data_IF_583310666298
#
_entry.id   IF_583310666298
#
_cell.length_a   1.000
_cell.length_b   1.000
_cell.length_c   1.000
_cell.angle_alpha   90.00
_cell.angle_beta   90.00
_cell.angle_gamma   90.00
#
_symmetry.space_group_name_H-M   'P 1'
#
loop_
_entity.id
_entity.type
_entity.pdbx_description
1 polymer ?
#
# COMPACT_ATOMS: atom_id res chain seq x y z
N UNK A 1 21.54 -16.61 12.49
CA UNK A 1 21.66 -16.07 11.75
C UNK A 1 20.74 -14.86 10.72
N UNK A 2 20.79 -16.34 9.45
CA UNK A 2 20.35 -16.32 8.02
C UNK A 2 18.94 -16.38 8.74
N UNK A 3 18.30 -17.29 8.96
CA UNK A 3 16.79 -17.33 9.05
C UNK A 3 15.97 -16.11 9.93
N UNK A 4 16.39 -15.48 11.23
CA UNK A 4 16.13 -14.25 11.66
C UNK A 4 15.94 -13.17 10.76
N UNK A 5 16.98 -12.81 10.07
CA UNK A 5 17.27 -12.05 8.28
C UNK A 5 15.98 -12.28 8.20
N UNK A 6 16.14 -13.23 7.49
CA UNK A 6 14.55 -13.58 6.67
C UNK A 6 13.35 -13.47 7.66
N UNK A 7 13.17 -14.10 8.48
CA UNK A 7 11.88 -13.56 9.00
C UNK A 7 11.78 -12.55 9.93
N UNK A 8 12.35 -11.31 9.95
CA UNK A 8 13.23 -9.64 10.25
C UNK A 8 11.89 -9.59 9.22
N UNK A 9 12.66 -9.27 7.68
CA UNK A 9 12.36 -9.40 6.24
C UNK A 9 11.10 -9.42 5.63
N UNK A 10 10.65 -10.98 6.10
CA UNK A 10 9.39 -11.41 5.68
C UNK A 10 8.33 -10.31 6.84
N UNK A 11 8.33 -10.10 7.76
CA UNK A 11 7.44 -9.24 9.06
C UNK A 11 7.58 -8.22 8.34
N UNK A 12 8.72 -7.30 7.95
CA UNK A 12 8.64 -5.74 7.34
C UNK A 12 7.63 -5.81 5.77
N UNK A 13 8.48 -6.82 5.14
CA UNK A 13 7.23 -6.54 3.70
C UNK A 13 5.64 -6.60 4.17
N UNK A 14 5.11 -7.52 4.85
CA UNK A 14 3.76 -7.88 4.75
C UNK A 14 3.32 -6.14 5.66
N UNK A 15 4.09 -5.93 6.59
CA UNK A 15 3.69 -4.20 7.07
C UNK A 15 3.75 -2.79 6.07
N UNK A 16 4.72 -3.02 5.49
CA UNK A 16 5.20 -2.65 3.74
C UNK A 16 3.96 -2.41 2.75
N UNK A 17 3.82 -3.93 2.73
CA UNK A 17 2.47 -4.01 1.75
C UNK A 17 1.18 -3.72 1.86
N UNK A 18 0.80 -3.47 3.68
CA UNK A 18 -0.27 -2.87 4.10
C UNK A 18 -0.27 -1.67 3.92
N UNK A 19 0.99 -0.94 4.07
CA UNK A 19 0.82 0.45 3.78
C UNK A 19 0.74 0.85 1.88
N UNK A 20 0.97 -0.27 1.00
CA UNK A 20 1.46 0.35 -0.12
C UNK A 20 0.07 0.07 -0.71
N UNK A 21 -1.09 -0.82 0.29
CA UNK A 21 -2.31 -0.97 -0.18
C UNK A 21 -2.71 0.73 0.49
N UNK A 22 -2.95 0.91 1.02
CA UNK A 22 -3.20 2.57 1.82
C UNK A 22 -2.61 3.42 0.61
N UNK A 23 -1.37 3.58 0.14
CA UNK A 23 -1.08 4.10 -0.73
C UNK A 23 -1.55 4.20 -2.37
N UNK A 24 -1.73 2.84 -2.70
CA UNK A 24 -2.72 2.90 -3.95
C UNK A 24 -3.94 2.76 -4.08
N UNK A 25 -4.93 2.64 -2.78
CA UNK A 25 -6.05 3.64 -2.65
C UNK A 25 -6.13 4.94 -2.39
N UNK A 26 -5.35 5.30 -2.14
CA UNK A 26 -5.12 7.06 -1.26
C UNK A 26 -4.75 7.88 -2.22
N UNK A 27 -3.50 7.42 -2.85
CA UNK A 27 -2.96 8.70 -3.62
C UNK A 27 -3.50 8.87 -5.27
N UNK A 28 -4.63 7.63 -6.04
CA UNK A 28 -5.13 8.01 -6.86
C UNK A 28 -6.44 9.13 -6.68
N UNK A 29 -6.80 9.26 -5.82
CA UNK A 29 -7.83 10.17 -4.98
C UNK A 29 -7.59 11.31 -4.96
N UNK A 30 -6.42 11.00 -3.92
CA UNK A 30 -5.50 12.84 -3.40
C UNK A 30 -4.97 13.65 -4.83
N UNK A 31 -4.67 13.09 -6.10
CA UNK A 31 -4.00 13.30 -7.33
C UNK A 31 -5.29 13.59 -8.01
N UNK A 32 -6.67 12.96 -7.95
CA UNK A 32 -7.66 13.20 -9.17
C UNK A 32 -7.84 14.66 -9.24
N UNK A 33 -7.96 14.39 -10.47
CA UNK A 33 -8.81 15.62 -11.46
C UNK A 33 -10.31 16.40 -11.28
N UNK A 34 -10.44 17.49 -10.85
CA UNK A 34 -11.87 17.93 -10.41
C UNK A 34 -12.51 17.24 -11.08
N UNK A 35 -12.58 17.16 -12.61
CA UNK A 35 -13.65 16.43 -13.55
C UNK A 35 -13.62 15.08 -12.87
N UNK A 36 -12.81 14.23 -12.72
CA UNK A 36 -12.63 12.44 -11.89
C UNK A 36 -13.16 12.38 -10.78
N UNK A 37 -13.06 13.26 -9.69
CA UNK A 37 -13.52 13.38 -8.62
C UNK A 37 -14.89 13.53 -9.19
N UNK A 38 -16.24 14.51 -9.46
CA UNK A 38 -17.20 14.68 -9.69
C UNK A 38 -17.50 13.04 -10.48
N UNK A 39 -16.70 12.99 -11.48
CA UNK A 39 -17.49 11.79 -12.17
C UNK A 39 -17.69 10.64 -11.15
N UNK A 40 -16.63 10.19 -9.69
CA UNK A 40 -16.54 9.43 -8.74
C UNK A 40 -17.76 9.85 -8.18
N UNK A 41 -18.25 11.12 -7.74
CA UNK A 41 -19.68 11.50 -6.72
C UNK A 41 -20.66 11.02 -7.52
N UNK A 42 -20.72 10.98 -8.80
CA UNK A 42 -21.72 10.66 -9.35
C UNK A 42 -21.72 9.01 -9.84
N UNK A 43 -20.86 8.47 -9.60
CA UNK A 43 -20.93 6.91 -10.15
C UNK A 43 -21.91 6.08 -9.06
N UNK A 44 -22.92 5.39 -9.82
CA UNK A 44 -23.65 4.47 -8.74
C UNK A 44 -22.73 3.71 -7.50
N UNK A 45 -22.13 3.34 -8.52
CA UNK A 45 -21.68 1.84 -7.67
C UNK A 45 -20.51 2.36 -6.28
N UNK A 46 -20.68 3.70 -5.81
CA UNK A 46 -19.77 4.26 -4.90
C UNK A 46 -20.63 4.42 -4.00
N UNK A 47 -20.23 3.90 -2.72
CA UNK A 47 -21.00 4.30 -1.65
C UNK A 47 -21.20 5.57 -1.19
N UNK A 48 -22.01 5.85 -0.11
CA UNK A 48 -22.74 7.12 0.04
C UNK A 48 -21.49 8.08 1.51
N UNK A 49 -20.68 6.91 1.83
CA UNK A 49 -19.69 7.56 2.93
C UNK A 49 -18.31 7.77 2.20
N UNK A 50 -18.22 7.32 0.64
CA UNK A 50 -16.94 7.55 0.16
C UNK A 50 -17.53 8.96 -0.29
N UNK A 51 -18.41 9.37 -0.90
CA UNK A 51 -18.89 10.26 -1.32
C UNK A 51 -18.83 11.50 -0.18
N UNK A 52 -19.04 11.35 0.91
CA UNK A 52 -19.27 12.43 1.89
C UNK A 52 -17.76 12.29 2.15
N UNK A 53 -16.86 11.95 2.40
CA UNK A 53 -15.29 12.05 2.36
C UNK A 53 -14.68 12.73 1.58
N UNK A 54 -14.96 12.38 0.29
CA UNK A 54 -14.75 12.65 -0.99
C UNK A 54 -14.90 14.53 -1.52
N UNK A 55 -15.94 15.04 -0.85
CA UNK A 55 -16.97 16.25 -0.78
C UNK A 55 -15.91 17.18 0.48
N UNK A 56 -16.09 16.51 1.92
CA UNK A 56 -15.34 16.59 2.76
C UNK A 56 -13.56 17.32 2.31
N UNK A 57 -12.91 16.70 1.03
CA UNK A 57 -11.47 16.60 1.00
C UNK A 57 -10.97 15.88 2.29
N UNK A 58 -11.12 15.21 3.03
CA UNK A 58 -10.90 14.42 4.31
C UNK A 58 -9.94 13.44 3.94
N UNK A 59 -9.99 12.73 2.78
CA UNK A 59 -8.85 11.98 2.03
C UNK A 59 -7.63 12.06 1.84
N UNK A 60 -6.95 12.44 3.02
CA UNK A 60 -4.99 12.76 2.85
C UNK A 60 -4.17 11.58 3.26
N UNK A 61 -2.99 11.53 2.68
CA UNK A 61 -2.13 10.38 2.77
C UNK A 61 -1.42 10.80 4.65
N UNK A 62 -1.78 11.85 5.10
CA UNK A 62 -1.28 12.32 6.12
C UNK A 62 -2.30 11.90 7.42
N UNK A 63 -3.69 12.40 6.98
CA UNK A 63 -4.49 12.07 7.61
C UNK A 63 -5.15 11.09 7.52
N UNK A 64 -5.30 9.83 7.49
CA UNK A 64 -5.58 8.67 7.37
C UNK A 64 -7.12 8.31 8.05
N UNK A 65 -8.21 9.45 8.00
CA UNK A 65 -9.35 8.71 8.03
C UNK A 65 -9.14 7.11 8.47
N UNK A 66 -9.41 6.68 9.83
CA UNK A 66 -9.81 5.32 10.03
C UNK A 66 -9.87 4.44 9.42
N UNK A 67 -9.14 3.07 8.75
CA UNK A 67 -9.35 2.18 7.40
C UNK A 67 -10.89 1.87 8.34
N UNK A 68 -11.99 2.24 7.06
CA UNK A 68 -13.47 2.03 7.55
C UNK A 68 -14.12 0.77 6.64
N UNK A 69 -14.97 -0.17 6.75
CA UNK A 69 -15.67 -0.82 6.15
C UNK A 69 -16.58 0.50 4.75
N UNK A 70 -16.33 0.03 3.74
CA UNK A 70 -17.10 0.44 2.94
C UNK A 70 -18.39 0.08 2.74
N UNK A 71 -18.97 -0.99 3.20
CA UNK A 71 -20.53 -1.16 3.01
C UNK A 71 -20.95 -0.93 4.91
N UNK A 72 -20.48 -0.44 5.33
CA UNK A 72 -21.08 -0.28 7.01
C UNK A 72 -20.26 0.50 7.67
N UNK A 73 -19.62 1.52 7.17
CA UNK A 73 -18.57 2.55 7.81
C UNK A 73 -18.13 1.61 8.91
N UNK A 74 -18.32 0.97 9.59
CA UNK A 74 -17.12 0.53 11.17
C UNK A 74 -15.74 0.95 10.35
N UNK A 75 -15.28 1.65 11.50
CA UNK A 75 -14.06 1.84 11.94
C UNK A 75 -13.44 0.20 12.30
N UNK A 76 -11.93 0.54 11.06
CA UNK A 76 -11.25 -1.10 11.72
C UNK A 76 -10.54 -0.30 12.71
N UNK A 77 -10.46 -1.57 14.01
CA UNK A 77 -9.27 -1.34 14.71
C UNK A 77 -8.18 -1.78 14.10
N UNK A 78 -6.98 -1.00 14.97
CA UNK A 78 -5.74 -1.41 15.01
C UNK A 78 -5.27 -2.61 14.17
N UNK A 79 -6.02 -3.73 15.27
CA UNK A 79 -5.76 -5.12 15.31
C UNK A 79 -6.37 -5.73 13.95
N UNK A 80 -7.25 -4.91 13.55
CA UNK A 80 -8.21 -5.83 12.09
C UNK A 80 -7.62 -5.36 10.78
N UNK A 81 -6.18 -4.18 10.74
CA UNK A 81 -5.34 -3.89 10.43
C UNK A 81 -3.95 -4.44 10.23
N UNK A 82 -3.84 -5.37 11.13
CA UNK A 82 -2.77 -6.55 11.06
C UNK A 82 -2.63 -7.14 10.16
N UNK A 83 -1.75 -7.11 9.27
CA UNK A 83 -1.80 -7.88 7.68
C UNK A 83 -1.64 -9.73 7.27
N UNK A 84 -2.56 -10.07 6.50
CA UNK A 84 -2.55 -11.89 6.96
C UNK A 84 -3.35 -11.74 7.42
N UNK A 85 -3.32 -11.66 8.88
CA UNK A 85 -3.58 -12.37 10.13
C UNK A 85 -4.88 -11.87 10.34
N UNK A 86 -5.38 -11.09 10.15
CA UNK A 86 -6.88 -10.28 9.89
C UNK A 86 -7.91 -10.74 8.79
N UNK A 87 -6.89 -10.86 7.71
CA UNK A 87 -7.75 -11.80 7.00
C UNK A 87 -8.17 -13.06 7.33
N UNK A 88 -7.13 -13.62 7.69
CA UNK A 88 -7.62 -14.91 7.88
C UNK A 88 -8.18 -15.18 8.61
N UNK A 89 -8.22 -14.74 10.01
CA UNK A 89 -9.20 -14.53 11.06
C UNK A 89 -10.37 -14.15 10.89
N UNK A 90 -10.78 -13.14 10.10
CA UNK A 90 -12.00 -12.61 9.51
C UNK A 90 -12.21 -13.36 8.34
N UNK A 91 -11.73 -14.74 7.90
CA UNK A 91 -12.30 -15.25 6.58
C UNK A 91 -12.50 -14.23 4.90
N UNK A 92 -11.88 -13.34 5.41
CA UNK A 92 -11.98 -11.95 4.31
C UNK A 92 -13.34 -11.45 4.19
N UNK A 93 -14.26 -11.60 5.38
CA UNK A 93 -15.25 -10.98 5.75
C UNK A 93 -14.93 -9.41 6.74
N UNK A 94 -15.84 -8.58 6.98
CA UNK A 94 -15.91 -7.59 7.66
C UNK A 94 -16.87 -8.12 8.95
N UNK A 95 -16.52 -8.03 10.21
CA UNK A 95 -16.17 -8.59 11.62
C UNK A 95 -17.67 -8.18 11.80
N UNK A 96 -18.30 -7.46 11.38
CA UNK A 96 -19.80 -6.23 11.68
C UNK A 96 -20.66 -6.64 10.66
N UNK A 97 -20.61 -6.23 9.50
CA UNK A 97 -21.08 -6.60 8.52
C UNK A 97 -21.24 -7.72 7.59
N UNK A 98 -20.24 -8.47 7.88
CA UNK A 98 -19.54 -10.15 7.13
C UNK A 98 -19.56 -9.61 5.29
N UNK A 99 -19.21 -8.00 5.16
CA UNK A 99 -19.26 -8.09 3.54
C UNK A 99 -17.62 -8.57 3.09
N UNK A 100 -17.63 -8.93 1.92
CA UNK A 100 -16.48 -9.58 1.15
C UNK A 100 -15.27 -7.96 1.26
N UNK A 101 -14.28 -8.53 2.01
CA UNK A 101 -12.94 -7.69 1.29
C UNK A 101 -12.25 -8.01 0.84
N UNK A 102 -12.09 -7.39 0.04
CA UNK A 102 -11.37 -7.69 -1.91
C UNK A 102 -10.16 -8.24 -1.70
N UNK A 103 -9.67 -9.03 -2.44
CA UNK A 103 -8.78 -10.07 -2.70
C UNK A 103 -7.36 -9.54 -2.97
N UNK A 104 -7.68 -8.32 -3.24
CA UNK A 104 -6.78 -7.53 -4.09
C UNK A 104 -5.06 -7.16 -2.76
N UNK A 105 -6.29 -6.83 -1.60
CA UNK A 105 -5.19 -5.99 -0.62
C UNK A 105 -4.27 -7.55 0.26
N UNK A 106 -5.03 -8.62 -0.20
CA UNK A 106 -4.19 -9.43 0.18
C UNK A 106 -3.24 -10.28 -0.43
N UNK A 107 -3.37 -9.98 -1.99
CA UNK A 107 -2.38 -10.54 -2.90
C UNK A 107 -0.91 -9.43 -2.71
N UNK A 108 -1.63 -8.34 -2.59
CA UNK A 108 -0.04 -7.22 -2.81
C UNK A 108 0.52 -7.26 -1.14
N UNK A 109 -0.04 -7.55 -0.10
CA UNK A 109 0.46 -7.62 1.22
C UNK A 109 1.54 -9.45 1.07
N UNK A 110 0.95 -10.64 0.31
CA UNK A 110 1.46 -11.25 0.67
C UNK A 110 3.04 -11.41 -0.38
N UNK A 111 2.35 -10.33 -1.95
CA UNK A 111 3.37 -10.70 -2.68
C UNK A 111 4.35 -9.71 -2.02
N UNK A 112 4.53 -8.52 -1.45
CA UNK A 112 5.47 -7.62 -0.50
C UNK A 112 6.44 -8.73 0.94
N UNK A 113 5.43 -9.49 0.89
CA UNK A 113 6.18 -10.29 2.54
C UNK A 113 6.89 -11.47 1.78
N UNK A 114 6.14 -12.00 0.89
CA UNK A 114 7.65 -12.92 -0.38
C UNK A 114 8.66 -12.36 -0.89
N UNK A 115 8.74 -11.16 -1.76
CA UNK A 115 9.84 -10.57 -2.35
C UNK A 115 10.29 -10.06 -1.31
N UNK A 116 10.20 -9.55 -0.03
CA UNK A 116 11.38 -9.46 0.99
C UNK A 116 11.79 -10.64 1.52
N UNK A 117 11.19 -11.35 2.16
CA UNK A 117 11.77 -12.71 2.28
C UNK A 117 12.61 -13.44 1.28
N UNK A 118 12.06 -13.51 -0.06
CA UNK A 118 13.25 -13.96 -1.32
C UNK A 118 14.57 -12.90 -1.55
N UNK A 119 14.28 -11.60 -1.03
CA UNK A 119 15.53 -10.56 -1.25
C UNK A 119 17.14 -10.89 -0.33
N UNK A 120 16.29 -11.00 1.11
CA UNK A 120 16.85 -11.65 2.40
C UNK A 120 17.44 -12.80 1.80
N UNK A 121 16.68 -14.05 1.42
CA UNK A 121 17.29 -15.45 1.06
C UNK A 121 18.50 -15.35 -0.32
N UNK A 122 18.45 -14.31 -0.96
CA UNK A 122 19.22 -14.27 -1.62
C UNK A 122 20.56 -13.27 -1.20
N UNK A 123 20.04 -12.06 -1.01
CA UNK A 123 21.13 -11.18 -1.21
C UNK A 123 21.52 -11.04 -0.04
N UNK A 124 22.02 -11.79 0.97
CA UNK A 124 22.42 -11.89 2.39
C UNK A 124 23.22 -10.33 2.43
N UNK A 125 22.63 -10.31 4.15
CA UNK A 125 23.13 -8.82 4.37
C UNK A 125 21.48 -8.16 4.74
N UNK A 126 21.63 -6.40 5.15
CA UNK A 126 21.25 -5.78 5.24
C UNK A 126 20.67 -4.73 4.23
N UNK A 127 21.71 -4.11 3.82
CA UNK A 127 21.60 -2.93 2.39
C UNK A 127 21.06 -3.46 1.12
N UNK A 128 21.39 -4.61 0.79
CA UNK A 128 20.61 -5.15 -0.53
C UNK A 128 19.41 -5.29 -0.42
N UNK A 129 18.94 -6.11 0.30
CA UNK A 129 17.86 -6.89 0.58
C UNK A 129 16.60 -4.98 1.04
N UNK A 130 17.26 -4.54 1.41
CA UNK A 130 16.16 -3.06 1.49
C UNK A 130 16.18 -2.31 0.49
N UNK A 131 17.14 -2.26 -0.19
CA UNK A 131 17.48 -1.44 -1.75
C UNK A 131 16.55 -2.08 -2.57
N UNK A 132 16.48 -3.14 -2.77
CA UNK A 132 15.22 -4.15 -4.34
C UNK A 132 14.07 -4.06 -3.38
N UNK A 133 13.96 -4.11 -1.85
CA UNK A 133 12.69 -4.13 -1.66
C UNK A 133 11.93 -2.39 -1.83
N UNK A 134 12.48 -1.47 -1.37
CA UNK A 134 11.76 -0.27 -1.49
C UNK A 134 11.54 0.25 -3.14
N UNK A 135 12.69 -0.11 -4.09
CA UNK A 135 12.77 -0.63 -5.72
C UNK A 135 11.51 -0.72 -5.88
N UNK A 136 10.88 -2.52 -5.24
CA UNK A 136 9.48 -2.83 -5.81
C UNK A 136 8.39 -2.55 -5.31
N UNK A 137 8.18 -1.57 -4.19
CA UNK A 137 7.12 -0.99 -3.63
C UNK A 137 7.14 0.08 -4.72
N UNK A 138 8.13 1.09 -4.70
CA UNK A 138 8.00 2.15 -5.58
C UNK A 138 7.41 1.78 -7.20
N UNK A 139 7.84 1.09 -7.26
CA UNK A 139 7.69 0.23 -9.09
C UNK A 139 6.21 0.06 -8.86
N UNK A 140 5.76 -0.71 -7.95
CA UNK A 140 4.21 -1.32 -8.05
C UNK A 140 3.43 -0.46 -7.87
N UNK A 141 3.74 1.00 -6.81
CA UNK A 141 2.84 2.24 -6.76
C UNK A 141 2.86 2.72 -8.64
N UNK A 142 4.29 2.99 -8.83
CA UNK A 142 3.90 4.13 -10.33
C UNK A 142 3.18 2.51 -11.13
N UNK A 143 3.42 1.53 -11.35
CA UNK A 143 2.75 0.77 -12.29
C UNK A 143 1.68 0.94 -11.85
N UNK A 144 0.82 1.12 -10.57
CA UNK A 144 -0.24 1.21 -10.64
C UNK A 144 -0.95 2.48 -10.67
N UNK A 145 -0.03 3.58 -10.79
CA UNK A 145 -0.83 5.30 -10.48
C UNK A 145 -0.30 5.54 -11.71
N UNK A 146 -0.25 4.78 -12.82
CA UNK A 146 0.60 5.28 -14.26
C UNK A 146 0.07 6.94 -15.02
N UNK A 147 -0.89 6.16 -14.76
CA UNK A 147 -2.45 7.43 -15.33
C UNK A 147 -1.85 8.60 -14.40
N UNK A 148 -1.58 8.87 -13.38
CA UNK A 148 -1.48 10.03 -12.11
C UNK A 148 -0.18 10.52 -12.74
N UNK A 149 -0.15 12.01 -13.61
CA UNK A 149 1.21 12.37 -14.25
C UNK A 149 2.21 12.92 -13.05
N UNK A 150 1.50 13.35 -12.18
CA UNK A 150 1.92 14.33 -10.63
C UNK A 150 3.21 13.28 -9.71
N UNK A 151 1.88 12.05 -9.53
CA UNK A 151 2.42 11.09 -8.81
C UNK A 151 4.29 10.53 -9.52
N UNK A 152 3.29 10.22 -11.24
CA UNK A 152 4.50 9.21 -11.78
C UNK A 152 6.29 10.03 -11.64
N UNK A 153 5.94 11.90 -11.91
CA UNK A 153 7.17 12.34 -11.34
C UNK A 153 7.78 12.04 -10.19
N UNK A 154 7.06 12.71 -9.10
CA UNK A 154 7.68 12.31 -7.68
C UNK A 154 8.31 10.99 -7.74
N UNK A 155 7.80 9.65 -7.95
CA UNK A 155 8.09 8.28 -7.87
C UNK A 155 9.18 8.20 -8.59
N UNK A 156 8.85 8.74 -9.98
CA UNK A 156 10.91 8.90 -10.79
C UNK A 156 11.76 9.41 -10.31
N UNK A 157 11.36 11.04 -9.41
CA UNK A 157 12.79 11.01 -8.79
C UNK A 157 13.29 10.79 -7.76
N UNK A 158 12.54 9.82 -6.97
CA UNK A 158 12.53 9.27 -5.45
C UNK A 158 13.00 7.82 -5.89
N UNK A 159 12.59 7.42 -6.91
CA UNK A 159 13.80 6.12 -7.65
C UNK A 159 14.83 6.62 -8.48
N UNK A 160 15.44 7.51 -8.64
CA UNK A 160 16.21 8.38 -8.94
C UNK A 160 17.40 8.71 -8.06
N UNK A 161 16.95 9.30 -7.00
CA UNK A 161 17.68 9.11 -5.89
C UNK A 161 18.03 8.20 -5.48
N UNK A 162 17.23 7.14 -4.96
CA UNK A 162 17.50 5.38 -4.83
C UNK A 162 18.54 5.37 -5.23
N UNK A 163 18.71 4.75 -6.49
CA UNK A 163 20.12 4.64 -7.56
C UNK A 163 21.44 5.37 -7.16
N UNK A 164 21.08 6.49 -7.03
CA UNK A 164 22.59 7.53 -6.97
C UNK A 164 23.07 7.32 -5.72
N UNK A 165 22.25 6.92 -4.33
CA UNK A 165 22.45 6.38 -3.10
C UNK A 165 23.14 4.85 -3.34
N UNK A 166 22.47 4.40 -3.89
CA UNK A 166 23.31 2.77 -4.24
C UNK A 166 24.67 2.88 -4.88
N UNK A 167 24.59 3.85 -5.96
CA UNK A 167 26.13 4.24 -6.36
C UNK A 167 27.07 4.52 -5.50
N UNK A 168 26.62 5.54 -4.86
CA UNK A 168 27.59 6.55 -3.75
C UNK A 168 27.98 4.72 -2.75
N UNK A 169 27.07 4.25 -2.44
CA UNK A 169 27.49 2.51 -1.05
C UNK A 169 28.39 2.02 -2.12
N UNK A 170 28.25 2.20 -3.62
CA UNK A 170 29.46 1.09 -4.06
C UNK A 170 30.84 1.26 -4.49
N UNK A 171 30.80 2.75 -4.50
CA UNK A 171 31.64 3.09 -5.21
C UNK A 171 32.06 4.35 -4.27
N UNK A 172 31.84 4.63 -3.02
CA UNK A 172 32.91 5.26 -2.02
C UNK A 172 32.66 4.17 -0.90
#
# INVERSE_FOLDING_TARGET
MQYFEIGFWTVLGLIIGSFVNVCLDRLPLQFADKTRRLSLLNAPEISTFLKQQLQDQSLNLFKPACSFCFSCGHQLKWFEKIPVLSFILSKGRCRKCKSTIGFRTIWIETMHGLWYAGTAWLLQGWVWPLFYSISFSLLLILGYCWSCNQVRKTLLSAGGVLVILVFCINYF
#
